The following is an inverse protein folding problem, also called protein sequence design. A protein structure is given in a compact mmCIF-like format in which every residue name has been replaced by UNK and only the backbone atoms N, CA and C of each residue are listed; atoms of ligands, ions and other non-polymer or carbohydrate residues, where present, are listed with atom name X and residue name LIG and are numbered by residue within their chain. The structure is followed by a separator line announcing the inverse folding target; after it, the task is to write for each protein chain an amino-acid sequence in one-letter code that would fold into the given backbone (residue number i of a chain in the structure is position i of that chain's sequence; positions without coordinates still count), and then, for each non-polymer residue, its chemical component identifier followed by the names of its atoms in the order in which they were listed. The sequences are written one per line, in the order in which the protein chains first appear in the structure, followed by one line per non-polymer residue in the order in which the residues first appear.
data_IF_633501373489
#
_entry.id   IF_633501373489
#
_cell.length_a   1.000
_cell.length_b   1.000
_cell.length_c   1.000
_cell.angle_alpha   90.00
_cell.angle_beta   90.00
_cell.angle_gamma   90.00
#
_symmetry.space_group_name_H-M   'P 1'
#
loop_
_entity.id
_entity.type
_entity.pdbx_description
1 polymer ?
#
# COMPACT_ATOMS: atom_id res chain seq x y z
N UNK A 1 10.58 -9.12 1.45
CA UNK A 1 10.42 -10.00 2.37
C UNK A 1 9.19 -10.82 1.87
N UNK A 2 9.49 -12.46 1.68
CA UNK A 2 8.39 -13.57 1.74
C UNK A 2 7.45 -13.48 2.78
N UNK A 3 6.04 -13.11 2.35
CA UNK A 3 5.66 -13.04 4.30
C UNK A 3 4.65 -14.64 4.13
N UNK A 4 5.08 -15.56 5.11
CA UNK A 4 4.52 -16.67 5.20
C UNK A 4 3.33 -17.00 6.30
N UNK A 5 2.87 -15.67 6.89
CA UNK A 5 2.17 -16.01 7.56
C UNK A 5 0.55 -15.46 7.28
N UNK A 6 0.54 -14.64 6.03
CA UNK A 6 -0.80 -14.00 5.22
C UNK A 6 -0.76 -14.60 3.46
N UNK A 7 -2.38 -15.06 3.84
CA UNK A 7 -2.52 -16.02 3.11
C UNK A 7 -2.65 -15.00 1.16
N UNK A 8 -2.42 -15.24 0.70
CA UNK A 8 -2.92 -14.39 -0.86
C UNK A 8 -4.33 -14.47 -1.21
N UNK A 9 -4.59 -13.57 -1.32
CA UNK A 9 -5.59 -13.24 -1.42
C UNK A 9 -5.95 -12.36 -3.19
N UNK A 10 -7.25 -13.14 -3.82
CA UNK A 10 -7.48 -12.37 -4.90
C UNK A 10 -8.26 -11.14 -4.77
N UNK A 11 -7.89 -9.89 -5.98
CA UNK A 11 -8.65 -8.69 -5.34
C UNK A 11 -9.99 -8.66 -5.56
N UNK A 12 -10.27 -9.60 -6.11
CA UNK A 12 -12.02 -9.86 -7.17
C UNK A 12 -12.69 -10.44 -5.58
N UNK A 13 -11.90 -11.44 -4.92
CA UNK A 13 -12.81 -11.93 -3.88
C UNK A 13 -12.82 -10.63 -2.73
N UNK A 14 -11.52 -10.23 -2.19
CA UNK A 14 -11.92 -8.57 -1.79
C UNK A 14 -13.25 -7.84 -1.88
N UNK A 15 -13.20 -7.51 -3.38
CA UNK A 15 -14.27 -6.45 -3.87
C UNK A 15 -15.72 -7.12 -3.53
N UNK A 16 -15.77 -7.90 -3.73
CA UNK A 16 -17.09 -8.89 -2.79
C UNK A 16 -17.65 -9.07 -1.82
N UNK A 17 -16.70 -9.19 -0.95
CA UNK A 17 -16.85 -9.04 0.59
C UNK A 17 -17.21 -8.35 1.31
N UNK A 18 -16.74 -6.51 0.65
CA UNK A 18 -17.44 -5.20 1.23
C UNK A 18 -19.34 -5.49 1.00
N UNK A 19 -19.64 -4.75 2.04
CA UNK A 19 -21.30 -4.73 1.85
C UNK A 19 -21.77 -6.33 2.69
N UNK A 20 -21.46 -7.19 2.85
CA UNK A 20 -21.39 -8.58 3.33
C UNK A 20 -21.51 -8.23 4.97
N UNK A 21 -22.73 -8.26 5.19
CA UNK A 21 -23.64 -8.60 6.74
C UNK A 21 -22.97 -10.15 7.48
N UNK A 22 -21.44 -9.53 7.98
CA UNK A 22 -21.53 -11.18 8.55
C UNK A 22 -21.84 -11.13 10.13
N UNK A 23 -22.58 -12.43 9.83
CA UNK A 23 -23.11 -12.88 11.40
C UNK A 23 -22.45 -13.52 12.45
N UNK A 24 -21.03 -13.67 11.92
CA UNK A 24 -20.04 -14.21 12.82
C UNK A 24 -19.63 -13.29 13.72
N UNK A 25 -19.21 -14.27 15.19
CA UNK A 25 -18.24 -13.03 16.19
C UNK A 25 -16.91 -13.43 15.81
N UNK A 26 -16.18 -12.98 16.42
CA UNK A 26 -16.39 -10.92 16.37
C UNK A 26 -16.79 -11.04 14.68
N UNK A 27 -17.13 -9.83 14.54
CA UNK A 27 -17.87 -9.74 13.33
C UNK A 27 -16.54 -9.09 12.48
N UNK A 28 -15.36 -8.97 12.84
CA UNK A 28 -14.48 -9.25 11.54
C UNK A 28 -12.89 -9.38 12.45
N UNK A 29 -12.29 -9.19 11.62
CA UNK A 29 -10.70 -9.62 12.46
C UNK A 29 -9.66 -8.41 13.15
N UNK A 30 -10.16 -7.05 13.13
CA UNK A 30 -9.79 -6.10 13.77
C UNK A 30 -10.93 -5.54 14.74
N UNK A 31 -12.03 -6.02 14.86
CA UNK A 31 -12.61 -5.98 16.22
C UNK A 31 -12.59 -6.10 17.66
N UNK A 32 -12.84 -5.17 18.24
CA UNK A 32 -11.88 -5.35 19.81
C UNK A 32 -12.42 -7.07 20.50
N UNK A 33 -13.37 -7.12 20.31
CA UNK A 33 -13.94 -8.64 20.84
C UNK A 33 -12.66 -9.80 20.61
N UNK A 34 -11.96 -9.41 19.63
CA UNK A 34 -10.76 -10.31 19.16
C UNK A 34 -9.52 -10.55 20.95
N UNK A 35 -9.74 -9.23 21.57
CA UNK A 35 -9.11 -9.32 22.31
C UNK A 35 -9.29 -10.91 23.37
N UNK A 36 -8.18 -11.52 23.55
CA UNK A 36 -8.35 -13.09 24.21
C UNK A 36 -9.34 -13.56 23.59
N UNK A 37 -10.27 -13.39 22.29
CA UNK A 37 -10.66 -14.29 21.70
C UNK A 37 -9.86 -15.73 20.78
N UNK A 38 -10.55 -16.84 21.76
CA UNK A 38 -9.81 -18.32 21.27
C UNK A 38 -10.06 -18.86 20.27
N UNK A 39 -10.88 -18.81 19.54
CA UNK A 39 -11.12 -18.84 17.86
C UNK A 39 -12.21 -19.93 17.79
N UNK A 40 -12.28 -20.39 16.66
CA UNK A 40 -13.73 -21.74 16.20
C UNK A 40 -13.01 -22.45 15.40
N UNK A 41 -12.76 -23.68 14.91
CA UNK A 41 -12.62 -24.53 13.95
C UNK A 41 -12.59 -23.66 12.86
N UNK A 42 -13.48 -22.16 12.79
CA UNK A 42 -13.63 -21.03 11.48
C UNK A 42 -13.37 -20.08 11.12
N UNK A 43 -12.64 -19.92 12.64
CA UNK A 43 -12.16 -18.20 12.83
C UNK A 43 -10.97 -18.55 13.77
N UNK A 44 -9.62 -17.84 13.34
CA UNK A 44 -8.39 -17.80 13.85
C UNK A 44 -8.40 -17.49 15.66
N UNK A 45 -7.98 -17.89 16.81
CA UNK A 45 -7.95 -17.22 17.55
C UNK A 45 -7.04 -16.52 17.88
N UNK A 46 -7.08 -15.21 18.70
CA UNK A 46 -6.46 -14.16 19.26
C UNK A 46 -6.14 -13.96 20.49
N UNK A 47 -5.88 -15.40 21.36
CA UNK A 47 -6.06 -14.87 23.06
C UNK A 47 -4.55 -14.55 23.61
N UNK A 48 -3.77 -14.64 22.32
CA UNK A 48 -2.51 -13.64 22.99
C UNK A 48 -2.70 -12.00 22.44
N UNK A 49 -3.46 -11.61 21.88
CA UNK A 49 -3.33 -10.41 21.24
C UNK A 49 -3.86 -9.48 22.58
N UNK A 50 -3.57 -7.81 22.76
CA UNK A 50 -3.35 -7.17 23.64
C UNK A 50 -4.13 -6.19 22.66
N UNK A 51 -5.21 -5.19 23.20
CA UNK A 51 -5.92 -4.30 22.35
C UNK A 51 -5.13 -2.72 24.05
N UNK A 52 -4.83 -1.72 22.69
CA UNK A 52 -4.38 -0.53 23.84
C UNK A 52 -5.08 0.68 23.85
N UNK A 53 -5.99 1.33 24.59
CA UNK A 53 -7.34 2.27 24.01
C UNK A 53 -5.80 3.77 23.89
N UNK A 54 -6.40 4.53 23.12
CA UNK A 54 -5.78 5.83 22.66
C UNK A 54 -7.22 6.48 21.65
N UNK A 55 -6.65 7.90 21.86
CA UNK A 55 -7.98 8.94 21.51
C UNK A 55 -6.77 9.37 20.10
N UNK A 56 -7.90 9.19 19.10
CA UNK A 56 -7.39 10.33 17.89
C UNK A 56 -8.80 10.99 17.79
N UNK A 57 -9.03 12.40 17.09
CA UNK A 57 -9.85 13.09 16.58
C UNK A 57 -11.00 13.11 17.76
N UNK A 58 -10.52 13.25 19.00
CA UNK A 58 -11.43 13.03 20.23
C UNK A 58 -12.51 11.93 20.02
N UNK A 59 -12.04 10.72 19.42
CA UNK A 59 -13.09 9.50 19.25
C UNK A 59 -12.15 8.77 19.81
N UNK A 60 -12.69 7.73 20.34
CA UNK A 60 -12.09 6.48 20.76
C UNK A 60 -11.52 5.63 19.92
N UNK A 61 -9.72 5.04 19.88
CA UNK A 61 -9.28 4.07 19.68
C UNK A 61 -8.45 3.10 19.75
N UNK A 62 -8.29 2.00 19.18
CA UNK A 62 -6.81 0.73 20.02
C UNK A 62 -5.61 0.94 19.09
N UNK A 63 -4.47 0.77 19.89
CA UNK A 63 -3.28 0.07 19.46
C UNK A 63 -3.26 -1.03 19.69
N UNK A 64 -2.55 -1.66 18.70
CA UNK A 64 -2.22 -3.30 18.96
C UNK A 64 -1.28 -3.77 17.89
N UNK A 65 -0.33 -4.97 18.42
CA UNK A 65 0.80 -5.13 17.22
C UNK A 65 0.00 -6.08 16.10
N UNK A 66 0.46 -6.48 14.91
CA UNK A 66 0.06 -6.91 14.07
C UNK A 66 0.53 -8.58 14.43
N UNK A 67 -0.71 -9.07 14.13
CA UNK A 67 -0.31 -10.76 14.34
C UNK A 67 0.74 -11.49 13.10
N UNK A 68 0.18 -10.25 11.92
CA UNK A 68 1.02 -10.16 10.63
C UNK A 68 2.44 -9.47 10.39
N UNK A 69 3.18 -9.76 11.23
CA UNK A 69 4.46 -8.80 10.97
C UNK A 69 5.36 -8.53 9.72
N UNK A 70 5.36 -7.21 9.24
CA UNK A 70 6.29 -7.47 8.25
C UNK A 70 7.48 -7.13 8.93
N UNK A 71 7.91 -6.73 10.00
CA UNK A 71 8.90 -5.41 10.41
C UNK A 71 8.44 -5.58 11.54
N UNK A 72 9.79 -5.46 12.47
CA UNK A 72 9.44 -4.96 13.83
C UNK A 72 8.68 -4.03 14.73
N UNK A 73 8.28 -4.23 15.21
CA UNK A 73 6.44 -3.60 16.32
C UNK A 73 5.70 -2.44 14.66
N UNK A 74 5.75 -3.59 13.84
CA UNK A 74 4.44 -3.74 12.87
C UNK A 74 3.31 -3.52 14.08
N UNK A 75 2.18 -2.88 13.64
CA UNK A 75 1.25 -2.48 14.40
C UNK A 75 0.11 -2.09 13.58
N UNK A 76 -0.98 -2.27 13.71
CA UNK A 76 -2.64 -1.82 13.15
C UNK A 76 -3.00 -0.32 14.68
N UNK A 77 -3.73 -0.07 14.13
CA UNK A 77 -4.65 1.45 15.01
C UNK A 77 -5.66 1.56 14.48
N UNK A 78 -6.64 0.72 15.03
CA UNK A 78 -8.01 0.81 14.65
C UNK A 78 -9.13 1.62 15.60
N UNK A 79 -10.13 1.86 14.72
CA UNK A 79 -11.46 2.54 15.28
C UNK A 79 -11.95 1.66 16.46
N UNK A 80 -12.78 1.94 17.37
CA UNK A 80 -13.19 1.29 18.51
C UNK A 80 -14.79 0.79 17.76
N UNK A 81 -15.32 1.66 17.15
CA UNK A 81 -16.97 1.03 16.18
C UNK A 81 -16.06 0.25 14.94
N UNK A 82 -16.73 -0.90 14.76
CA UNK A 82 -16.74 -1.85 12.93
C UNK A 82 -17.53 -1.19 12.39
N UNK A 83 -16.95 0.52 11.29
CA UNK A 83 -17.23 1.29 10.65
C UNK A 83 -16.60 1.03 9.79
N UNK A 84 -16.59 1.59 8.22
CA UNK A 84 -16.21 1.37 6.96
C UNK A 84 -14.84 2.42 7.19
N UNK A 85 -13.75 2.59 6.24
CA UNK A 85 -12.69 3.03 6.38
C UNK A 85 -13.38 3.97 5.25
N UNK A 86 -12.87 5.58 5.56
CA UNK A 86 -12.92 7.05 4.80
C UNK A 86 -11.34 7.36 4.69
N UNK A 87 -11.27 8.32 3.61
CA UNK A 87 -10.72 9.35 3.72
C UNK A 87 -10.69 10.60 3.10
N UNK A 88 -10.59 11.16 4.34
CA UNK A 88 -11.30 12.66 4.32
C UNK A 88 -10.53 13.22 5.11
N UNK A 89 -10.96 14.76 5.50
CA UNK A 89 -10.19 15.29 6.23
C UNK A 89 -9.84 15.08 8.01
N UNK A 90 -10.56 14.32 8.76
CA UNK A 90 -10.21 13.69 9.73
C UNK A 90 -9.40 12.79 9.66
N UNK A 91 -9.16 11.91 8.43
CA UNK A 91 -8.25 11.40 8.14
C UNK A 91 -6.72 11.97 8.98
N UNK A 92 -6.38 12.74 7.97
CA UNK A 92 -4.95 14.01 8.36
C UNK A 92 -5.33 14.04 9.96
N UNK A 93 -6.47 14.31 10.29
CA UNK A 93 -6.20 14.13 12.01
C UNK A 93 -5.92 13.49 13.09
N UNK A 94 -6.50 12.23 12.50
CA UNK A 94 -6.03 10.84 13.22
C UNK A 94 -4.69 10.80 13.14
N UNK A 95 -4.13 10.67 11.90
CA UNK A 95 -3.17 10.45 11.60
C UNK A 95 -1.97 11.25 12.43
N UNK A 96 -2.31 12.81 12.30
CA UNK A 96 -1.38 13.43 13.37
C UNK A 96 -1.35 13.65 14.53
N UNK A 97 -2.33 13.25 15.58
CA UNK A 97 -2.44 12.76 16.92
C UNK A 97 -1.94 11.74 16.75
N UNK A 98 -2.14 10.54 16.12
CA UNK A 98 -1.38 9.54 16.40
C UNK A 98 0.45 9.34 16.45
N UNK A 99 0.95 10.61 15.75
CA UNK A 99 2.31 11.21 15.86
C UNK A 99 2.37 12.01 17.09
N UNK A 100 1.71 12.43 17.40
CA UNK A 100 1.65 13.51 19.00
C UNK A 100 2.19 12.63 20.02
N UNK A 101 1.19 11.21 20.24
CA UNK A 101 1.11 9.60 20.60
C UNK A 101 2.79 9.13 20.92
N UNK A 102 2.90 8.57 19.12
CA UNK A 102 4.55 8.05 18.98
C UNK A 102 5.10 8.60 17.71
N UNK A 103 5.42 9.97 18.07
CA UNK A 103 6.56 10.77 17.63
C UNK A 103 7.72 9.51 16.84
N UNK A 104 7.71 8.63 16.91
CA UNK A 104 9.07 7.56 16.59
C UNK A 104 8.14 6.78 15.41
N UNK A 105 6.91 6.83 15.39
CA UNK A 105 6.56 5.81 14.41
C UNK A 105 6.11 6.60 13.19
N UNK A 106 5.95 6.01 11.91
CA UNK A 106 5.51 5.99 11.10
C UNK A 106 3.51 5.97 11.26
N UNK A 107 2.45 6.34 10.71
CA UNK A 107 1.61 5.86 10.30
C UNK A 107 0.75 6.48 9.35
N UNK A 108 -0.46 5.49 8.27
CA UNK A 108 -0.38 5.51 7.18
C UNK A 108 -1.67 4.72 7.01
N UNK A 109 -2.70 4.91 5.80
CA UNK A 109 -3.84 4.57 5.72
C UNK A 109 -3.70 3.60 4.65
N UNK A 110 -4.29 2.77 4.41
CA UNK A 110 -4.73 2.26 2.79
C UNK A 110 -5.96 3.22 2.20
N UNK A 111 -5.85 3.12 0.83
CA UNK A 111 -6.92 3.27 0.27
C UNK A 111 -8.25 3.18 0.94
N UNK A 112 -9.19 4.27 0.68
CA UNK A 112 -10.54 3.68 1.33
C UNK A 112 -11.51 3.35 0.04
N UNK A 113 -11.20 3.19 -0.65
CA UNK A 113 -11.66 2.67 -2.06
C UNK A 113 -11.21 1.07 -2.86
N UNK A 114 -11.87 0.07 -3.52
CA UNK A 114 -11.81 -1.12 -3.54
C UNK A 114 -10.70 -1.08 -4.62
N UNK A 115 -10.28 -1.85 -4.60
CA UNK A 115 -8.92 -2.81 -5.38
C UNK A 115 -7.58 -1.91 -5.55
N UNK A 116 -7.76 -0.66 -4.70
CA UNK A 116 -6.65 0.26 -4.69
C UNK A 116 -5.61 -0.44 -3.14
N UNK A 117 -5.80 -1.86 -2.68
CA UNK A 117 -4.77 -2.22 -1.91
C UNK A 117 -5.30 -2.55 -0.41
N UNK A 118 -6.48 -2.03 0.07
CA UNK A 118 -6.84 -2.62 1.47
C UNK A 118 -7.81 -3.73 0.93
N UNK A 119 -7.16 -4.42 2.09
CA UNK A 119 -7.40 -6.33 2.60
C UNK A 119 -8.64 -5.88 3.53
N UNK A 120 -9.06 -5.31 4.25
CA UNK A 120 -10.38 -5.20 5.45
C UNK A 120 -10.35 -3.45 5.02
N UNK A 121 -11.89 -3.65 4.55
CA UNK A 121 -12.67 -1.99 3.99
C UNK A 121 -13.31 -1.84 4.65
N UNK A 122 -13.95 -2.94 5.51
CA UNK A 122 -15.50 -2.43 6.43
C UNK A 122 -15.24 -1.92 7.93
N UNK A 123 -13.78 -2.17 8.46
CA UNK A 123 -13.49 -1.90 9.47
C UNK A 123 -12.08 -0.67 9.40
N UNK A 124 -12.68 1.23 10.18
CA UNK A 124 -11.32 1.73 9.85
C UNK A 124 -10.57 1.58 10.32
N UNK A 125 -8.97 1.84 9.88
CA UNK A 125 -7.89 1.03 10.43
C UNK A 125 -6.93 1.84 9.65
N UNK A 126 -5.52 1.80 10.57
CA UNK A 126 -3.99 2.40 10.48
C UNK A 126 -3.50 1.65 10.44
N UNK A 127 -2.34 1.30 9.34
CA UNK A 127 -0.79 0.71 9.57
C UNK A 127 0.05 1.51 10.37
N UNK A 128 0.52 0.67 11.34
CA UNK A 128 1.99 1.83 11.98
C UNK A 128 2.90 1.01 12.13
N UNK A 129 4.27 1.54 13.11
CA UNK A 129 4.97 1.00 13.09
C UNK A 129 6.71 2.03 13.75
N UNK A 130 7.58 1.51 14.03
CA UNK A 130 8.89 2.17 13.99
C UNK A 130 9.62 1.50 12.95
N UNK A 131 9.87 1.77 11.88
CA UNK A 131 10.28 1.13 10.81
C UNK A 131 10.76 2.37 9.60
N UNK A 132 11.95 2.40 9.09
CA UNK A 132 12.45 3.33 8.47
C UNK A 132 12.09 3.01 6.57
N UNK A 133 11.37 3.68 6.24
CA UNK A 133 11.12 3.10 4.34
C UNK A 133 11.66 3.47 3.32
N UNK A 134 11.94 2.91 2.35
CA UNK A 134 13.06 3.40 1.18
C UNK A 134 11.94 5.12 0.82
N UNK A 135 10.52 4.65 0.55
CA UNK A 135 9.91 6.52 0.05
C UNK A 135 10.76 7.43 0.51
N UNK A 136 10.95 7.11 2.36
CA UNK A 136 11.34 8.51 3.15
C UNK A 136 12.65 8.97 2.75
N UNK A 137 13.47 8.07 1.76
CA UNK A 137 15.30 8.69 1.02
C UNK A 137 14.68 9.00 0.09
N UNK A 138 13.13 9.04 -0.38
CA UNK A 138 13.27 8.98 -2.45
C UNK A 138 13.31 10.70 -2.28
N UNK A 139 13.84 11.24 -3.59
CA UNK A 139 14.26 12.61 -3.76
C UNK A 139 13.06 13.35 -4.06
N UNK A 140 12.87 14.49 -3.93
CA UNK A 140 11.87 15.46 -4.56
C UNK A 140 11.89 16.41 -4.67
N UNK A 141 10.99 17.00 -5.62
CA UNK A 141 12.09 18.39 -6.09
C UNK A 141 10.75 19.31 -5.37
N UNK A 142 11.26 20.27 -5.04
CA UNK A 142 10.15 21.38 -4.16
C UNK A 142 9.68 22.14 -5.32
N UNK A 143 7.88 21.95 -4.92
CA UNK A 143 6.90 22.51 -5.84
C UNK A 143 7.26 24.05 -5.58
N UNK A 144 6.55 24.48 -3.99
CA UNK A 144 6.32 25.52 -3.59
C UNK A 144 6.56 25.06 -2.03
N UNK A 145 6.71 26.21 -1.59
CA UNK A 145 6.64 26.74 -0.15
C UNK A 145 5.23 27.82 -0.20
N UNK A 146 4.08 26.57 0.36
CA UNK A 146 2.84 27.44 0.35
C UNK A 146 2.65 28.03 2.06
N UNK A 147 2.32 29.11 2.52
CA UNK A 147 3.09 29.20 3.88
C UNK A 147 4.01 28.60 4.44
N UNK A 148 3.76 27.85 5.41
CA UNK A 148 4.18 27.06 6.28
C UNK A 148 4.56 25.90 5.64
N UNK A 149 4.14 25.40 4.86
CA UNK A 149 4.07 24.06 4.20
C UNK A 149 4.98 23.75 2.73
N UNK A 150 5.50 23.31 2.94
CA UNK A 150 6.44 22.84 2.00
C UNK A 150 6.48 21.89 1.07
N UNK A 151 6.25 21.67 -0.09
CA UNK A 151 5.42 20.97 -0.93
C UNK A 151 6.24 20.23 -1.74
N UNK A 152 6.55 19.09 -2.26
CA UNK A 152 7.38 18.43 -3.11
C UNK A 152 6.39 17.34 -3.84
N UNK A 153 7.14 17.03 -5.36
CA UNK A 153 6.90 15.90 -6.11
C UNK A 153 7.80 15.31 -5.94
N UNK A 154 7.44 14.08 -5.42
CA UNK A 154 8.66 12.86 -5.50
C UNK A 154 9.15 12.02 -6.71
N UNK A 155 9.98 11.74 -6.71
CA UNK A 155 10.74 10.52 -7.46
C UNK A 155 10.66 9.36 -7.19
N UNK A 156 9.08 8.66 -7.13
CA UNK A 156 8.64 7.37 -6.41
C UNK A 156 7.88 6.86 -7.85
N UNK A 157 7.71 5.45 -8.04
CA UNK A 157 6.65 4.90 -9.15
C UNK A 157 5.64 5.28 -8.95
N UNK A 158 5.16 5.50 -7.44
CA UNK A 158 3.62 5.56 -7.19
C UNK A 158 3.56 7.51 -7.62
N UNK A 159 2.84 7.97 -7.93
CA UNK A 159 2.55 9.42 -7.94
C UNK A 159 2.33 10.00 -6.67
N UNK A 160 3.45 10.70 -5.67
CA UNK A 160 3.56 10.91 -4.64
C UNK A 160 3.64 12.47 -4.39
N UNK A 161 2.79 13.47 -3.80
CA UNK A 161 2.62 14.34 -3.14
C UNK A 161 3.57 14.43 -1.33
N UNK A 162 4.67 15.17 -1.16
CA UNK A 162 5.30 15.23 -0.20
C UNK A 162 5.06 16.18 0.81
N UNK A 163 4.07 16.57 1.64
CA UNK A 163 3.98 17.78 2.59
C UNK A 163 4.92 17.74 3.98
N UNK A 164 6.00 19.06 4.31
CA UNK A 164 6.49 18.70 5.67
C UNK A 164 6.21 20.28 6.02
N UNK A 165 5.76 20.23 7.24
CA UNK A 165 5.55 21.46 8.31
C UNK A 165 5.70 21.08 9.54
N UNK A 166 5.89 22.27 10.57
CA UNK A 166 5.50 22.47 11.99
C UNK A 166 4.38 22.33 12.30
N UNK A 167 3.41 23.28 11.45
CA UNK A 167 2.29 23.97 11.40
C UNK A 167 0.99 22.74 11.14
N UNK A 168 0.71 21.90 12.57
CA UNK A 168 -0.47 20.72 12.05
C UNK A 168 -1.39 20.83 11.50
N UNK A 169 -1.95 22.54 11.74
CA UNK A 169 -3.33 22.55 11.16
C UNK A 169 -2.91 22.84 9.48
N UNK A 170 -2.36 23.67 9.29
CA UNK A 170 -1.47 24.16 7.84
C UNK A 170 -1.34 23.04 7.14
N UNK A 171 -0.57 22.22 7.37
CA UNK A 171 -0.94 20.63 6.47
C UNK A 171 -2.00 19.76 6.17
N UNK A 172 -3.02 19.75 7.58
CA UNK A 172 -4.37 19.40 7.27
C UNK A 172 -4.83 20.01 6.47
N UNK A 173 -4.94 21.36 6.22
CA UNK A 173 -5.32 21.90 5.16
C UNK A 173 -5.28 21.97 4.34
N UNK A 174 -3.73 21.94 3.85
CA UNK A 174 -3.48 21.86 2.58
C UNK A 174 -3.61 20.44 1.75
N UNK A 175 -3.35 19.27 2.82
CA UNK A 175 -3.92 17.84 2.17
C UNK A 175 -4.76 17.46 1.79
N UNK A 176 -6.07 18.28 3.10
CA UNK A 176 -7.44 17.89 2.16
C UNK A 176 -7.91 18.51 0.83
N UNK A 177 -6.97 19.52 0.92
CA UNK A 177 -7.46 20.04 -0.37
C UNK A 177 -6.90 19.71 -1.48
N UNK A 178 -5.86 19.25 -1.46
CA UNK A 178 -5.24 18.19 -2.58
C UNK A 178 -5.78 16.95 -2.45
N UNK A 179 -6.84 16.43 -1.57
CA UNK A 179 -7.62 15.50 -1.67
C UNK A 179 -9.34 15.36 -2.22
N UNK A 180 -9.49 16.74 -1.96
CA UNK A 180 -10.86 17.08 -2.83
C UNK A 180 -10.13 17.51 -4.43
N UNK A 181 -9.25 17.97 -4.58
CA UNK A 181 -9.13 18.70 -5.90
C UNK A 181 -8.47 17.46 -6.97
N UNK A 182 -7.83 16.08 -6.21
CA UNK A 182 -7.82 14.90 -6.51
C UNK A 182 -8.97 14.04 -7.09
N UNK A 183 -10.14 14.20 -5.86
CA UNK A 183 -11.40 13.53 -6.18
C UNK A 183 -11.88 13.63 -7.71
N UNK A 184 -11.99 15.11 -7.85
CA UNK A 184 -12.60 16.16 -8.99
C UNK A 184 -11.75 16.11 -9.72
N UNK A 185 -10.77 15.24 -9.98
CA UNK A 185 -9.33 15.53 -11.47
C UNK A 185 -10.13 14.75 -12.48
N UNK A 186 -9.79 14.93 -13.47
CA UNK A 186 -10.20 14.79 -14.86
C UNK A 186 -8.92 14.64 -16.34
N UNK A 187 -8.55 13.82 -16.47
CA UNK A 187 -7.39 14.14 -17.96
C UNK A 187 -8.04 12.02 -18.48
N UNK A 188 -8.70 12.31 -19.28
CA UNK A 188 -9.39 10.95 -19.97
C UNK A 188 -8.00 10.34 -21.01
N UNK A 189 -7.13 11.54 -21.65
CA UNK A 189 -5.51 11.02 -22.12
C UNK A 189 -5.37 9.77 -21.22
N UNK A 190 -4.87 9.76 -19.98
CA UNK A 190 -4.30 9.19 -19.12
C UNK A 190 -5.16 8.21 -18.28
N UNK A 191 -6.06 7.99 -18.74
CA UNK A 191 -7.23 7.23 -17.85
C UNK A 191 -7.58 7.20 -16.73
N UNK A 192 -7.69 9.04 -16.22
CA UNK A 192 -7.87 8.96 -15.04
C UNK A 192 -9.30 10.35 -15.22
N UNK A 193 -10.45 9.55 -14.95
CA UNK A 193 -11.74 9.77 -15.13
C UNK A 193 -12.53 9.41 -14.06
N UNK A 194 -13.29 10.16 -13.29
CA UNK A 194 -14.58 9.37 -12.36
C UNK A 194 -15.78 8.85 -13.37
N UNK A 195 -16.60 7.66 -13.65
CA UNK A 195 -17.40 7.20 -14.40
C UNK A 195 -18.89 6.92 -13.39
N UNK A 196 -19.92 7.02 -13.92
CA UNK A 196 -21.36 6.38 -14.00
C UNK A 196 -21.69 7.30 -12.43
N UNK A 197 -20.59 8.88 -11.99
CA UNK A 197 -20.94 10.07 -10.27
C UNK A 197 -20.78 9.04 -9.84
N UNK A 198 -19.93 7.84 -9.79
CA UNK A 198 -18.93 7.20 -8.89
C UNK A 198 -17.40 7.81 -8.79
N UNK A 199 -16.91 8.51 -7.35
CA UNK A 199 -15.88 8.46 -7.49
C UNK A 199 -14.22 7.39 -7.50
N UNK A 200 -13.75 7.56 -8.29
CA UNK A 200 -12.43 6.87 -8.57
C UNK A 200 -11.50 6.91 -7.94
N UNK A 201 -10.91 8.51 -7.38
CA UNK A 201 -9.94 9.33 -6.94
C UNK A 201 -10.04 8.72 -5.56
N UNK A 202 -8.87 8.48 -4.72
CA UNK A 202 -8.15 8.89 -3.63
C UNK A 202 -6.60 8.77 -3.05
N UNK A 203 -6.67 9.10 -1.92
CA UNK A 203 -4.98 8.86 -1.14
C UNK A 203 -4.65 7.72 -0.41
N UNK A 204 -3.69 7.05 -0.49
CA UNK A 204 -2.98 6.74 0.60
C UNK A 204 -2.27 7.76 1.22
N UNK A 205 -2.40 8.19 2.48
CA UNK A 205 -1.64 9.06 3.23
C UNK A 205 -0.89 7.97 4.17
N UNK A 206 0.77 8.79 4.08
CA UNK A 206 1.55 8.17 4.38
C UNK A 206 2.03 9.29 6.26
N UNK A 207 2.26 9.23 6.86
CA UNK A 207 2.46 10.12 8.26
C UNK A 207 3.74 9.98 9.02
N UNK A 208 4.52 10.41 9.39
CA UNK A 208 5.54 10.45 10.33
C UNK A 208 6.03 11.72 10.64
N UNK A 209 7.02 11.71 12.10
CA UNK A 209 7.79 13.10 12.10
C UNK A 209 9.19 12.76 12.03
N UNK A 210 9.59 14.29 11.46
CA UNK A 210 11.02 14.26 11.31
C UNK A 210 11.87 15.86 11.80
N UNK A 211 12.62 15.49 13.24
CA UNK A 211 12.31 16.35 14.15
C UNK A 211 11.20 17.05 14.43
N UNK A 212 10.79 18.43 14.45
CA UNK A 212 9.81 19.43 15.09
C UNK A 212 8.76 19.21 14.13
N UNK A 213 9.20 18.57 12.60
CA UNK A 213 7.81 18.88 11.44
C UNK A 213 7.62 17.23 11.42
N UNK A 214 5.88 17.49 10.99
CA UNK A 214 5.30 16.52 10.05
C UNK A 214 5.46 16.65 8.93
N UNK A 215 5.75 15.40 8.08
CA UNK A 215 5.53 14.66 7.38
C UNK A 215 4.84 13.69 6.64
N UNK A 216 3.89 14.59 5.61
CA UNK A 216 2.84 13.78 5.13
C UNK A 216 3.45 13.49 3.23
N UNK A 217 3.08 12.62 3.10
CA UNK A 217 3.09 11.06 1.86
C UNK A 217 1.96 11.11 1.49
N UNK A 218 1.61 11.78 0.54
CA UNK A 218 0.01 11.54 -0.26
C UNK A 218 0.30 10.83 -1.45
N UNK A 219 -0.01 9.86 -1.56
CA UNK A 219 0.16 9.05 -2.73
C UNK A 219 -0.88 9.08 -3.08
N UNK A 220 -1.03 9.17 -4.57
CA UNK A 220 -2.57 9.45 -5.67
C UNK A 220 -2.80 7.76 -6.04
N UNK A 221 -4.14 7.50 -5.55
CA UNK A 221 -4.56 6.20 -6.00
C UNK A 221 -5.92 6.37 -6.71
N UNK A 222 -6.15 5.69 -7.94
CA UNK A 222 -7.24 5.42 -8.44
C UNK A 222 -7.95 3.99 -8.63
N UNK A 223 -9.14 4.14 -8.12
CA UNK A 223 -9.79 2.53 -8.66
C UNK A 223 -10.33 2.03 -10.25
N UNK A 224 -10.14 2.69 -10.91
CA UNK A 224 -10.48 3.15 -12.50
C UNK A 224 -10.30 1.61 -12.90
N UNK A 225 -11.33 1.38 -13.72
CA UNK A 225 -11.47 -0.13 -14.64
C UNK A 225 -11.72 0.18 -16.07
N UNK A 226 -11.49 -0.42 -17.13
CA UNK A 226 -12.02 -0.55 -18.11
C UNK A 226 -12.04 -1.27 -18.95
N UNK A 227 -12.61 -2.12 -19.91
CA UNK A 227 -12.38 -2.65 -20.64
C UNK A 227 -11.16 -3.78 -21.25
N UNK A 228 -10.06 -2.90 -21.31
CA UNK A 228 -8.86 -3.36 -21.50
C UNK A 228 -8.58 -3.83 -20.29
N UNK A 229 -8.19 -3.26 -18.96
CA UNK A 229 -8.00 -3.17 -17.90
C UNK A 229 -9.07 -3.72 -16.37
N UNK A 230 -9.77 -4.85 -16.50
CA UNK A 230 -11.20 -5.30 -16.04
C UNK A 230 -11.02 -5.07 -14.40
N UNK A 231 -9.41 -5.77 -14.22
CA UNK A 231 -8.57 -5.50 -12.76
C UNK A 231 -8.28 -4.01 -12.10
N UNK A 232 -8.55 -3.38 -12.98
CA UNK A 232 -7.88 -1.72 -12.48
C UNK A 232 -6.56 -1.13 -13.60
N UNK A 233 -6.77 -0.08 -14.49
CA UNK A 233 -5.87 0.56 -14.65
C UNK A 233 -4.56 0.54 -13.97
N UNK A 234 -4.67 0.91 -13.01
CA UNK A 234 -3.11 1.38 -11.43
C UNK A 234 -3.66 0.16 -11.04
N UNK A 235 -3.26 -1.22 -11.71
CA UNK A 235 -2.26 -2.17 -11.05
C UNK A 235 -1.46 -2.64 -11.66
N UNK A 236 -0.96 -3.77 -10.90
CA UNK A 236 -0.01 -5.04 -11.06
C UNK A 236 -0.48 -5.74 -12.17
N UNK A 237 -0.10 -5.39 -13.89
CA UNK A 237 -0.31 -6.00 -15.10
C UNK A 237 0.32 -7.91 -14.86
N UNK A 238 -0.36 -8.44 -16.00
CA UNK A 238 -0.43 -9.82 -16.27
C UNK A 238 1.26 -10.42 -16.14
N UNK A 239 1.75 -9.61 -16.56
CA UNK A 239 3.37 -10.07 -16.74
C UNK A 239 3.97 -9.59 -15.22
N UNK A 240 3.37 -9.30 -14.23
CA UNK A 240 3.97 -9.06 -13.24
C UNK A 240 3.57 -10.41 -11.83
N UNK A 241 1.96 -10.82 -12.42
CA UNK A 241 1.45 -11.77 -11.67
C UNK A 241 2.35 -12.97 -11.17
N UNK A 242 2.87 -13.59 -12.15
CA UNK A 242 3.76 -14.62 -11.41
C UNK A 242 4.84 -14.09 -10.16
N UNK A 243 4.91 -12.52 -10.04
CA UNK A 243 5.80 -12.99 -8.84
C UNK A 243 4.68 -12.31 -7.62
N UNK A 244 3.63 -11.14 -8.27
CA UNK A 244 2.90 -10.96 -7.09
C UNK A 244 1.73 -10.12 -8.33
N UNK A 245 0.42 -10.84 -7.83
CA UNK A 245 -1.38 -10.65 -7.96
C UNK A 245 -1.68 -9.87 -7.52
N UNK A 246 -1.68 -9.90 -6.13
CA UNK A 246 -2.21 -8.78 -5.31
C UNK A 246 -2.11 -7.19 -5.76
N UNK A 247 -3.09 -6.37 -5.33
CA UNK A 247 -2.79 -4.94 -5.10
C UNK A 247 -2.19 -4.47 -4.49
N UNK A 248 -1.60 -3.35 -4.96
CA UNK A 248 -0.31 -2.70 -3.59
C UNK A 248 -0.94 -1.53 -2.22
N UNK A 249 -0.84 -2.57 -1.08
CA UNK A 249 -0.53 -1.82 -0.13
C UNK A 249 -0.04 -1.17 0.03
N UNK A 250 -0.34 -0.70 1.24
CA UNK A 250 0.13 0.63 2.46
C UNK A 250 2.23 0.19 2.12
N UNK A 251 2.14 -0.81 2.65
CA UNK A 251 3.86 -1.27 3.07
C UNK A 251 4.57 -0.92 1.56
N UNK A 252 3.90 -1.59 0.39
CA UNK A 252 4.22 -2.29 -0.66
C UNK A 252 4.64 -0.51 -1.41
N UNK A 253 3.13 0.28 -0.84
CA UNK A 253 3.66 1.27 -1.85
C UNK A 253 4.79 2.28 -1.04
N UNK A 254 4.95 1.96 0.15
CA UNK A 254 6.31 2.46 0.89
C UNK A 254 7.58 2.07 -0.02
N UNK A 255 7.57 0.78 -0.45
CA UNK A 255 9.18 0.39 -0.98
C UNK A 255 9.45 -0.80 -0.45
N UNK A 256 8.72 -1.45 0.50
CA UNK A 256 8.52 -2.98 0.82
C UNK A 256 7.79 -3.93 0.39
N UNK A 257 8.46 -4.55 -0.93
CA UNK A 257 7.98 -5.99 -1.11
C UNK A 257 7.54 -6.60 0.12
N UNK A 258 5.83 -7.22 -0.14
CA UNK A 258 5.44 -8.27 0.80
C UNK A 258 5.20 -9.58 -0.50
N UNK A 259 5.77 -10.14 -0.27
CA UNK A 259 5.76 -11.43 -1.56
C UNK A 259 5.01 -12.68 -0.97
N UNK A 260 4.43 -13.67 -1.99
CA UNK A 260 3.18 -14.59 -1.37
C UNK A 260 4.24 -15.82 -1.20
N UNK A 261 3.99 -16.58 -0.36
CA UNK A 261 4.57 -17.30 0.54
C UNK A 261 5.06 -18.71 -0.58
N UNK A 262 3.97 -18.97 -1.52
CA UNK A 262 4.57 -19.69 -2.75
C UNK A 262 5.44 -19.32 -3.19
N UNK A 263 6.24 -18.20 -3.40
CA UNK A 263 7.24 -18.09 -3.66
C UNK A 263 8.75 -18.66 -3.15
N UNK A 264 8.63 -18.89 -1.69
CA UNK A 264 9.83 -19.65 -1.48
C UNK A 264 10.01 -20.56 -1.88
N UNK A 265 9.18 -21.19 -2.39
CA UNK A 265 9.68 -22.88 -2.83
C UNK A 265 9.72 -22.81 -4.31
N UNK A 266 9.15 -21.49 -5.18
CA UNK A 266 9.04 -21.46 -6.48
C UNK A 266 10.65 -21.15 -6.66
N UNK A 267 10.95 -20.47 -6.14
CA UNK A 267 12.57 -19.59 -6.17
C UNK A 267 13.73 -20.36 -5.76
N UNK A 268 13.50 -21.27 -5.03
CA UNK A 268 14.12 -22.44 -4.90
C UNK A 268 14.33 -23.14 -5.63
N UNK A 269 13.64 -23.60 -6.69
CA UNK A 269 13.33 -24.05 -8.00
C UNK A 269 14.11 -23.99 -9.09
N UNK A 270 13.70 -21.91 -8.91
CA UNK A 270 14.04 -21.48 -10.45
C UNK A 270 15.57 -21.46 -9.99
N UNK A 271 16.49 -21.25 -8.67
CA UNK A 271 17.90 -21.80 -8.34
C UNK A 271 18.07 -22.77 -9.33
N UNK A 272 17.57 -23.94 -8.70
CA UNK A 272 18.26 -24.89 -9.23
C UNK A 272 18.24 -25.17 -10.58
N UNK A 273 17.29 -24.70 -11.37
CA UNK A 273 17.48 -24.62 -12.60
C UNK A 273 18.62 -23.74 -13.07
N UNK A 274 18.54 -22.51 -12.14
CA UNK A 274 19.79 -21.09 -12.85
C UNK A 274 21.32 -22.48 -12.65
N UNK A 275 21.14 -23.24 -11.80
CA UNK A 275 22.72 -24.06 -11.67
C UNK A 275 22.31 -25.44 -12.34
N UNK A 276 21.77 -25.48 -13.04
CA UNK A 276 21.65 -26.62 -14.34
C UNK A 276 20.46 -27.90 -14.13
N UNK A 277 19.84 -27.66 -13.34
CA UNK A 277 19.08 -28.80 -12.47
C UNK A 277 17.71 -28.89 -13.98
N UNK A 278 18.06 -28.52 -15.01
CA UNK A 278 16.85 -28.48 -16.24
C UNK A 278 15.85 -29.12 -16.01
N UNK A 279 15.71 -30.33 -15.57
CA UNK A 279 14.62 -31.37 -15.62
C UNK A 279 13.40 -30.65 -14.67
N UNK A 280 13.40 -30.09 -13.50
CA UNK A 280 12.90 -29.08 -13.07
C UNK A 280 12.03 -28.28 -14.00
N UNK A 281 12.37 -27.68 -14.35
CA UNK A 281 11.31 -26.79 -15.42
C UNK A 281 9.69 -27.28 -15.78
N UNK A 282 9.60 -29.02 -15.46
CA UNK A 282 8.25 -29.76 -15.54
C UNK A 282 7.52 -29.38 -14.57
N UNK A 283 8.11 -28.94 -13.25
CA UNK A 283 7.25 -28.65 -12.27
C UNK A 283 6.01 -27.65 -12.48
N UNK A 284 4.67 -28.18 -12.28
CA UNK A 284 3.38 -27.14 -12.59
C UNK A 284 3.63 -25.74 -11.70
N UNK A 285 4.31 -25.97 -10.40
CA UNK A 285 4.50 -24.93 -9.82
C UNK A 285 5.36 -23.48 -10.78
N UNK A 286 5.91 -23.92 -11.52
CA UNK A 286 7.18 -23.08 -12.58
C UNK A 286 6.34 -22.66 -14.02
N UNK A 287 4.98 -23.29 -14.30
CA UNK A 287 4.18 -23.19 -15.58
C UNK A 287 4.06 -21.52 -15.62
N UNK A 288 4.12 -20.63 -14.43
CA UNK A 288 3.66 -19.27 -14.39
C UNK A 288 4.90 -18.49 -14.87
N UNK A 289 6.57 -19.16 -14.21
CA UNK A 289 7.55 -18.64 -14.30
C UNK A 289 8.62 -18.95 -15.60
N UNK A 290 7.83 -19.46 -16.46
CA UNK A 290 8.84 -20.00 -17.49
C UNK A 290 9.36 -19.08 -18.41
N UNK A 291 8.66 -18.26 -18.81
CA UNK A 291 9.45 -16.92 -19.65
C UNK A 291 10.26 -16.09 -18.63
N UNK A 292 10.01 -15.92 -17.38
CA UNK A 292 10.99 -15.29 -16.47
C UNK A 292 12.15 -16.30 -16.75
N UNK A 293 12.45 -17.70 -16.06
CA UNK A 293 13.33 -18.45 -16.52
C UNK A 293 14.01 -18.20 -16.96
N UNK A 294 14.04 -18.31 -18.49
CA UNK A 294 14.31 -17.92 -20.07
C UNK A 294 14.99 -16.74 -20.05
N UNK A 295 14.57 -15.35 -19.32
CA UNK A 295 15.23 -13.97 -19.34
C UNK A 295 16.22 -13.76 -18.09
N UNK A 296 15.80 -15.27 -17.20
CA UNK A 296 16.91 -14.92 -16.11
C UNK A 296 18.16 -16.05 -16.40
N UNK A 297 18.44 -16.98 -17.34
CA UNK A 297 19.30 -17.89 -17.41
C UNK A 297 20.32 -17.00 -17.88
N UNK A 298 20.08 -16.25 -19.24
CA UNK A 298 21.06 -15.72 -19.96
C UNK A 298 22.43 -14.63 -18.97
N UNK A 299 21.43 -13.80 -17.74
CA UNK A 299 21.74 -13.05 -16.78
C UNK A 299 22.34 -13.70 -15.78
N UNK A 300 21.95 -14.59 -15.41
CA UNK A 300 22.88 -15.61 -14.47
C UNK A 300 24.23 -15.64 -14.44
N UNK A 301 25.18 -15.14 -13.37
CA UNK A 301 26.37 -15.92 -14.02
C UNK A 301 26.58 -16.98 -12.69
N UNK A 302 27.49 -17.65 -12.96
CA UNK A 302 27.94 -18.61 -11.58
C UNK A 302 28.71 -18.09 -10.33
N UNK A 303 29.02 -16.50 -10.53
CA UNK A 303 29.40 -16.33 -9.20
C UNK A 303 28.24 -15.48 -8.46
N UNK A 304 27.71 -15.31 -8.51
CA UNK A 304 26.15 -15.04 -8.10
C UNK A 304 25.67 -15.79 -7.07
N UNK A 305 25.29 -15.13 -6.14
CA UNK A 305 24.58 -15.88 -5.08
C UNK A 305 23.27 -16.20 -5.80
N UNK A 306 22.73 -17.42 -6.21
CA UNK A 306 21.74 -17.73 -7.07
C UNK A 306 20.28 -17.10 -6.36
N UNK A 307 20.37 -17.50 -5.00
CA UNK A 307 18.86 -17.09 -4.42
C UNK A 307 19.30 -15.19 -4.08
N UNK A 308 19.87 -14.57 -3.73
CA UNK A 308 20.09 -13.42 -3.97
C UNK A 308 19.39 -12.92 -5.33
N UNK A 309 20.31 -13.15 -6.45
CA UNK A 309 20.16 -13.14 -7.80
C UNK A 309 18.47 -12.88 -8.26
N UNK A 310 17.85 -14.10 -7.81
CA UNK A 310 16.45 -14.20 -8.12
C UNK A 310 15.43 -13.43 -7.24
N UNK A 311 16.34 -13.32 -6.09
CA UNK A 311 15.26 -12.05 -5.26
C UNK A 311 15.22 -10.64 -5.78
N UNK A 312 16.75 -10.33 -5.85
CA UNK A 312 16.83 -9.13 -7.08
C UNK A 312 16.10 -8.92 -8.41
N UNK A 313 15.96 -9.98 -8.91
CA UNK A 313 15.33 -9.89 -10.58
C UNK A 313 13.47 -9.78 -9.71
N UNK A 314 13.34 -10.88 -9.04
CA UNK A 314 12.10 -9.98 -8.28
C UNK A 314 12.06 -9.01 -8.11
N UNK A 315 12.82 -8.39 -7.14
CA UNK A 315 12.88 -6.95 -7.12
C UNK A 315 12.35 -6.06 -7.95
N UNK A 316 12.92 -6.12 -9.23
CA UNK A 316 12.61 -5.67 -10.58
C UNK A 316 11.39 -5.40 -11.00
N UNK A 317 10.82 -7.05 -11.31
CA UNK A 317 9.24 -7.43 -11.57
C UNK A 317 8.49 -6.54 -10.52
N UNK A 318 8.51 -6.70 -8.82
CA UNK A 318 7.87 -5.75 -8.35
C UNK A 318 7.92 -4.09 -8.60
N UNK A 319 8.94 -3.54 -8.98
CA UNK A 319 9.57 -2.09 -9.30
C UNK A 319 8.33 -1.52 -10.34
N UNK A 320 8.14 -2.81 -11.67
CA UNK A 320 7.47 -2.85 -12.22
C UNK A 320 5.91 -2.68 -12.04
N UNK A 321 5.42 -3.92 -11.12
CA UNK A 321 4.47 -3.45 -10.93
C UNK A 321 3.82 -2.00 -9.82
N UNK A 322 5.04 -1.92 -8.53
CA UNK A 322 4.74 -0.40 -8.24
C UNK A 322 5.04 0.92 -9.35
N UNK A 323 5.21 0.74 -10.90
CA UNK A 323 5.03 1.81 -11.78
C UNK A 323 3.98 1.75 -12.97
N UNK A 324 3.00 0.30 -12.71
CA UNK A 324 2.01 -0.28 -13.54
C UNK A 324 0.41 0.84 -12.34
N UNK A 325 1.23 0.69 -11.02
CA UNK A 325 -0.14 1.53 -10.03
C UNK A 325 0.29 2.75 -9.91
N UNK A 326 1.25 3.16 -10.64
CA UNK A 326 1.35 4.98 -10.47
C UNK A 326 -0.11 5.63 -11.66
N UNK A 327 -0.85 6.52 -10.66
CA UNK A 327 -1.54 7.01 -11.93
C UNK A 327 -1.39 8.23 -12.77
N UNK A 328 0.05 8.85 -12.59
CA UNK A 328 0.60 9.65 -13.47
C UNK A 328 1.85 8.72 -13.66
N UNK A 329 1.95 8.27 -15.00
CA UNK A 329 2.85 7.48 -15.44
C UNK A 329 4.56 8.31 -15.52
N UNK A 330 5.61 7.23 -14.97
CA UNK A 330 6.40 7.78 -15.34
C UNK A 330 7.61 8.03 -16.74
N UNK A 331 6.80 8.89 -17.36
CA UNK A 331 6.71 9.09 -19.11
C UNK A 331 6.62 10.80 -19.18
N UNK A 332 6.92 11.57 -20.19
CA UNK A 332 7.18 12.70 -20.09
C UNK A 332 5.38 13.35 -20.02
N UNK A 333 4.32 12.64 -20.92
CA UNK A 333 2.92 13.41 -20.35
C UNK A 333 2.88 12.91 -18.78
N UNK A 334 3.11 12.17 -18.21
CA UNK A 334 2.26 11.84 -16.85
C UNK A 334 3.14 12.79 -16.26
N UNK A 335 4.45 12.91 -16.20
CA UNK A 335 5.22 13.75 -15.60
C UNK A 335 4.61 15.26 -15.53
N UNK A 336 4.46 15.66 -16.34
CA UNK A 336 3.85 16.78 -16.95
C UNK A 336 2.70 16.84 -16.42
N UNK A 337 1.84 16.08 -16.44
CA UNK A 337 0.09 16.45 -15.81
C UNK A 337 0.21 16.50 -14.32
N UNK A 338 1.08 15.29 -14.03
CA UNK A 338 1.77 15.45 -12.28
C UNK A 338 2.11 16.80 -11.54
N UNK A 339 2.93 17.28 -12.37
CA UNK A 339 3.54 19.06 -12.12
C UNK A 339 2.48 19.93 -12.23
N UNK A 340 1.20 19.50 -13.68
CA UNK A 340 0.22 20.61 -13.47
C UNK A 340 -0.46 20.51 -12.19
N UNK A 341 -0.86 19.60 -12.11
CA UNK A 341 -1.74 18.69 -11.43
C UNK A 341 -1.31 19.65 -9.64
N UNK A 342 -0.46 19.39 -9.40
CA UNK A 342 0.04 19.71 -8.00
C UNK A 342 0.07 21.06 -7.65
N UNK A 343 0.25 21.64 -9.16
CA UNK A 343 0.26 23.54 -8.84
C UNK A 343 -1.21 23.30 -8.69
N UNK A 344 -2.02 23.21 -9.68
CA UNK A 344 -3.40 23.65 -9.58
C UNK A 344 -4.37 23.12 -8.27
N UNK A 345 -3.48 22.34 -7.11
CA UNK A 345 -4.37 22.10 -6.02
C UNK A 345 -3.96 22.43 -4.83
N UNK A 346 -2.57 23.02 -5.26
CA UNK A 346 -1.80 24.27 -4.29
C UNK A 346 -2.53 25.55 -3.99
N UNK A 347 -2.74 26.08 -5.45
CA UNK A 347 -3.50 27.23 -5.71
C UNK A 347 -4.96 27.29 -4.76
#
# INVERSE_FOLDING_TARGET
TINLSKPEKDPKMIAMQLGQRSTTYPKCQLCVENEGYRGTGAYDGRSNMRIIPITLNNEPWYFQYSPYSYFNEHSIVLHQEHKPMIIDRTTFVKLLDFLDLFPTYFVGSNAGLPIVGGSILDHEHFQSGKHHFPIEKAKGKLVEKKEEVSVYQLVWPLSTIRLRSANKTEIIDLANKILLKWQDYENKELSLCNSNGEPHHTLTPISRKEGKDYVLDLILRSNFTNEEFPGGVFHPHADCHHVKKENIGLIEAMGMGILPPRLKIEFGLITKILLGSEELIKDLRLTKHLSWIQELKPKFTAVDDPMEFVQKEAGLVFSKALKDAGVFKMDPAGQKAFSDFIKKAIT
#
